data_IF_734536356079
#
_entry.id   IF_734536356079
#
_cell.length_a   1.000
_cell.length_b   1.000
_cell.length_c   1.000
_cell.angle_alpha   90.00
_cell.angle_beta   90.00
_cell.angle_gamma   90.00
#
_symmetry.space_group_name_H-M   'P 1'
#
loop_
_entity.id
_entity.type
_entity.pdbx_description
1 polymer ?
#
# COMPACT_ATOMS: atom_id res chain seq x y z
N UNK A 1 18.83 1.93 20.80
CA UNK A 1 18.47 2.19 19.57
C UNK A 1 18.45 1.30 18.00
N UNK A 2 17.76 0.13 18.25
CA UNK A 2 18.00 -0.43 16.75
C UNK A 2 17.20 0.23 15.53
N UNK A 3 17.37 1.08 14.94
CA UNK A 3 17.08 1.53 13.69
C UNK A 3 16.99 0.14 13.07
N UNK A 4 16.01 -0.21 13.02
CA UNK A 4 15.58 -1.60 11.83
C UNK A 4 15.57 -0.78 10.22
N UNK A 5 17.12 -1.65 9.98
CA UNK A 5 17.44 -1.40 8.35
C UNK A 5 16.08 -1.61 8.11
N UNK A 6 15.60 -0.19 7.35
CA UNK A 6 14.21 -0.16 6.95
C UNK A 6 14.13 -1.73 5.61
N UNK A 7 13.65 -2.48 5.82
CA UNK A 7 13.32 -3.54 4.93
C UNK A 7 13.59 -2.89 3.62
N UNK A 8 14.60 -3.27 2.69
CA UNK A 8 14.19 -2.58 1.34
C UNK A 8 13.31 -3.15 0.56
N UNK A 9 12.33 -4.20 1.17
CA UNK A 9 11.30 -4.09 0.73
C UNK A 9 10.14 -3.18 1.10
N UNK A 10 9.97 -2.03 2.42
CA UNK A 10 9.29 -0.78 2.67
C UNK A 10 9.87 0.10 1.92
N UNK A 11 11.06 0.28 1.49
CA UNK A 11 11.67 1.33 0.79
C UNK A 11 10.91 1.04 -0.91
N UNK A 12 10.92 -0.05 -1.51
CA UNK A 12 10.78 -0.12 -3.07
C UNK A 12 8.81 -0.19 -2.96
N UNK A 13 8.21 -0.36 -1.51
CA UNK A 13 6.94 -0.14 -1.30
C UNK A 13 7.08 0.99 -1.76
N UNK A 14 7.38 1.90 -1.23
CA UNK A 14 6.84 3.28 -1.33
C UNK A 14 7.18 4.39 -2.79
N UNK A 15 8.49 3.52 -2.85
CA UNK A 15 8.26 4.04 -4.44
C UNK A 15 7.31 3.53 -5.50
N UNK A 16 6.71 2.39 -4.95
CA UNK A 16 5.34 1.85 -5.36
C UNK A 16 4.68 2.86 -5.69
N UNK A 17 4.39 2.59 -4.07
CA UNK A 17 3.10 3.62 -3.85
C UNK A 17 3.31 5.69 -5.03
N UNK A 18 3.88 5.71 -4.67
CA UNK A 18 4.61 7.33 -5.30
C UNK A 18 4.31 7.35 -6.73
N UNK A 19 4.65 6.03 -7.77
CA UNK A 19 4.97 6.17 -9.30
C UNK A 19 3.25 5.85 -9.41
N UNK A 20 2.47 5.06 -8.30
CA UNK A 20 1.00 4.90 -8.69
C UNK A 20 0.52 6.29 -8.43
N UNK A 21 0.64 7.26 -7.27
CA UNK A 21 0.07 8.43 -6.95
C UNK A 21 0.74 9.51 -8.62
N UNK A 22 1.43 9.13 -8.78
CA UNK A 22 2.06 9.99 -10.04
C UNK A 22 1.21 9.62 -11.66
N UNK A 23 1.02 8.23 -11.85
CA UNK A 23 0.15 7.80 -12.79
C UNK A 23 -1.39 7.93 -12.48
N UNK A 24 -2.15 7.90 -11.92
CA UNK A 24 -3.46 8.37 -11.27
C UNK A 24 -3.42 9.92 -11.63
N UNK A 25 -2.74 10.62 -11.07
CA UNK A 25 -3.03 11.90 -11.47
C UNK A 25 -3.04 12.32 -12.64
N UNK A 26 -2.31 11.73 -13.64
CA UNK A 26 -2.68 11.49 -15.36
C UNK A 26 -3.82 11.12 -16.10
N UNK A 27 -4.54 10.87 -15.01
CA UNK A 27 -5.74 9.83 -15.91
C UNK A 27 -6.97 11.04 -16.08
N UNK A 28 -7.98 10.62 -17.14
CA UNK A 28 -9.38 11.22 -17.42
C UNK A 28 -9.98 11.19 -16.42
N UNK A 29 -10.71 12.22 -16.00
CA UNK A 29 -11.59 12.50 -15.26
C UNK A 29 -12.45 11.72 -14.70
N UNK A 30 -12.79 10.88 -16.17
CA UNK A 30 -13.55 9.43 -15.82
C UNK A 30 -13.50 8.08 -15.31
N UNK A 31 -12.15 8.51 -15.11
CA UNK A 31 -11.12 7.04 -14.69
C UNK A 31 -10.84 7.54 -13.53
N UNK A 32 -10.29 9.11 -13.28
CA UNK A 32 -10.07 9.63 -12.00
C UNK A 32 -10.87 8.84 -10.63
N UNK A 33 -11.86 9.50 -10.86
CA UNK A 33 -12.81 9.05 -9.46
C UNK A 33 -13.03 7.70 -9.26
N UNK A 34 -13.05 7.00 -10.27
CA UNK A 34 -13.32 5.31 -9.85
C UNK A 34 -11.95 4.31 -9.74
N UNK A 35 -11.36 4.20 -11.22
CA UNK A 35 -10.34 3.32 -11.11
C UNK A 35 -8.96 4.12 -10.02
N UNK A 36 -8.54 5.47 -10.43
CA UNK A 36 -8.03 5.69 -9.92
C UNK A 36 -8.17 6.08 -8.19
N UNK A 37 -9.14 6.06 -7.74
CA UNK A 37 -9.21 6.42 -6.37
C UNK A 37 -9.28 4.69 -5.96
N UNK A 38 -9.98 3.81 -6.73
CA UNK A 38 -9.75 2.36 -6.29
C UNK A 38 -7.75 2.00 -5.94
N UNK A 39 -7.50 2.54 -6.68
CA UNK A 39 -5.82 2.18 -6.98
C UNK A 39 -5.07 2.98 -6.04
N UNK A 40 -5.50 4.27 -5.51
CA UNK A 40 -4.79 4.91 -4.40
C UNK A 40 -5.27 4.46 -3.31
N UNK A 41 -6.47 3.33 -3.22
CA UNK A 41 -6.75 2.97 -2.02
C UNK A 41 -6.57 1.17 -1.92
N UNK A 42 -5.87 0.75 -3.01
CA UNK A 42 -5.44 -0.49 -2.70
C UNK A 42 -3.97 -0.54 -2.39
N UNK A 43 -2.99 0.41 -3.26
CA UNK A 43 -1.94 0.79 -2.74
C UNK A 43 -1.62 1.21 -1.22
N UNK A 44 -2.18 1.51 -0.70
CA UNK A 44 -2.30 1.95 0.90
C UNK A 44 -2.44 1.15 1.64
N UNK A 45 -3.32 0.17 1.36
CA UNK A 45 -4.20 -1.42 2.16
C UNK A 45 -2.85 -2.36 1.97
N UNK A 46 -1.93 -2.23 0.91
CA UNK A 46 -0.83 -3.23 0.49
C UNK A 46 0.28 -2.50 1.43
N UNK A 47 0.64 -1.29 1.88
CA UNK A 47 1.72 -0.61 2.20
C UNK A 47 1.36 -1.22 3.77
N UNK A 48 0.25 -0.85 4.41
CA UNK A 48 -0.61 -1.73 5.53
C UNK A 48 -0.37 -3.18 5.84
N UNK A 49 -0.73 -4.12 4.81
CA UNK A 49 -0.05 -5.38 4.51
C UNK A 49 1.47 -5.64 4.96
N UNK A 50 2.46 -5.04 4.22
CA UNK A 50 3.57 -5.00 4.40
C UNK A 50 4.69 -4.43 6.00
N UNK A 51 3.80 -3.54 6.36
CA UNK A 51 3.99 -3.27 7.71
C UNK A 51 3.65 -4.20 8.64
N UNK A 52 2.32 -4.89 8.45
CA UNK A 52 1.85 -5.91 9.81
C UNK A 52 2.40 -7.21 9.53
N UNK A 53 3.17 -7.71 8.24
CA UNK A 53 3.37 -8.86 7.71
C UNK A 53 5.13 -8.28 8.88
N UNK A 54 6.05 -7.05 9.07
CA UNK A 54 6.92 -7.06 9.67
C UNK A 54 6.64 -7.32 11.13
N UNK A 55 5.78 -6.73 11.65
CA UNK A 55 5.16 -7.44 12.81
C UNK A 55 4.59 -8.72 13.44
N UNK A 56 4.93 -9.27 14.45
CA UNK A 56 4.99 -10.90 13.98
C UNK A 56 3.44 -11.15 14.89
N UNK A 57 2.60 -10.31 13.96
CA UNK A 57 0.69 -10.28 14.17
C UNK A 57 0.09 -10.64 13.33
N UNK A 58 0.31 -11.86 12.68
CA UNK A 58 -0.40 -12.63 11.55
C UNK A 58 -1.96 -12.62 11.52
N UNK A 59 -2.95 -12.53 13.04
CA UNK A 59 -3.87 -13.45 13.49
C UNK A 59 -5.13 -12.02 13.20
N UNK A 60 -4.82 -10.44 13.40
CA UNK A 60 -5.53 -9.99 13.52
C UNK A 60 -6.47 -9.86 11.82
N UNK A 61 -5.09 -9.85 10.62
CA UNK A 61 -5.69 -9.62 9.66
C UNK A 61 -6.05 -10.43 8.35
N UNK A 62 -5.64 -11.92 8.90
CA UNK A 62 -6.67 -13.13 7.91
C UNK A 62 -8.43 -12.66 8.58
N UNK A 63 -8.75 -12.10 9.71
CA UNK A 63 -9.99 -12.44 9.83
C UNK A 63 -10.52 -11.25 9.21
N UNK A 64 -9.94 -10.02 9.08
CA UNK A 64 -10.23 -9.19 8.02
C UNK A 64 -11.15 -9.16 6.43
N UNK A 65 -10.30 -10.08 6.18
CA UNK A 65 -10.30 -10.38 4.75
C UNK A 65 -11.49 -11.63 4.50
N UNK A 66 -11.63 -11.76 5.54
CA UNK A 66 -12.84 -13.10 5.45
C UNK A 66 -14.46 -12.69 5.01
N UNK A 67 -14.24 -11.25 5.64
CA UNK A 67 -15.84 -11.13 5.73
C UNK A 67 -16.99 -11.00 4.32
#
# INVERSE_FOLDING_TARGET
MTLHTELPVYRDTYKLVLEIFLSTKNFPKEYKYSLGRDMERDVLVLMRFISANTEKNRFSFLCLLKK
#
